data_IF_029149810950
#
_entry.id   IF_029149810950
#
_cell.length_a   1.000
_cell.length_b   1.000
_cell.length_c   1.000
_cell.angle_alpha   90.00
_cell.angle_beta   90.00
_cell.angle_gamma   90.00
#
_symmetry.space_group_name_H-M   'P 1'
#
loop_
_entity.id
_entity.type
_entity.pdbx_description
1 polymer ?
#
# COMPACT_ATOMS: atom_id res chain seq x y z
N UNK A 1 16.32 -0.69 0.25
CA UNK A 1 15.41 -1.22 0.26
C UNK A 1 14.43 0.17 1.12
N UNK A 2 13.67 0.50 1.19
CA UNK A 2 13.28 1.46 2.09
C UNK A 2 12.12 0.87 2.41
N UNK A 3 11.61 1.96 3.22
CA UNK A 3 9.74 1.37 4.10
C UNK A 3 9.16 2.60 3.55
N UNK A 4 8.00 2.80 3.69
CA UNK A 4 7.00 3.28 3.56
C UNK A 4 5.56 2.86 4.37
N UNK A 5 5.33 3.63 5.58
CA UNK A 5 4.50 3.68 6.60
C UNK A 5 3.64 4.58 6.38
N UNK A 6 2.30 4.21 6.12
CA UNK A 6 1.22 5.50 5.98
C UNK A 6 -0.58 4.56 7.03
N UNK A 7 -0.68 5.78 7.20
CA UNK A 7 -2.15 5.24 7.80
C UNK A 7 -2.85 5.31 6.41
N UNK A 8 -4.06 4.54 6.11
CA UNK A 8 -5.24 4.31 5.51
C UNK A 8 -6.24 3.95 6.03
N UNK A 9 -7.28 5.15 5.72
CA UNK A 9 -8.91 4.95 5.61
C UNK A 9 -9.72 4.26 4.63
N UNK A 10 -10.62 3.32 4.94
CA UNK A 10 -11.28 2.68 4.32
C UNK A 10 -10.59 1.43 4.02
N UNK A 11 -9.98 0.64 5.00
CA UNK A 11 -10.16 -0.45 4.63
C UNK A 11 -11.13 -1.13 6.17
N UNK A 12 -12.58 -1.60 5.39
CA UNK A 12 -13.34 -2.19 5.99
C UNK A 12 -13.42 -3.93 5.87
N UNK A 13 -12.86 -4.13 4.99
CA UNK A 13 -13.14 -5.37 4.56
C UNK A 13 -11.86 -6.53 4.12
N UNK A 14 -11.41 -7.74 4.22
CA UNK A 14 -10.54 -8.65 3.87
C UNK A 14 -10.57 -8.34 2.49
N UNK A 15 -11.53 -8.04 1.53
CA UNK A 15 -11.57 -8.17 -0.21
C UNK A 15 -10.39 -6.66 0.00
N UNK A 16 -10.81 -5.29 0.49
CA UNK A 16 -10.17 -4.13 0.29
C UNK A 16 -8.65 -4.06 0.91
N UNK A 17 -8.05 -5.11 1.80
CA UNK A 17 -7.00 -5.16 2.14
C UNK A 17 -6.07 -6.41 1.05
N UNK A 18 -7.18 -7.21 0.38
CA UNK A 18 -6.65 -7.99 -0.62
C UNK A 18 -6.21 -7.27 -2.09
N UNK A 19 -7.38 -6.43 -2.29
CA UNK A 19 -7.18 -5.32 -3.54
C UNK A 19 -5.77 -4.58 -3.53
N UNK A 20 -5.79 -4.00 -2.45
CA UNK A 20 -4.61 -2.94 -2.05
C UNK A 20 -3.41 -3.68 -2.30
N UNK A 21 -3.69 -4.84 -1.75
CA UNK A 21 -2.23 -5.53 -1.45
C UNK A 21 -1.69 -6.16 -2.72
N UNK A 22 -2.62 -6.35 -3.82
CA UNK A 22 -2.45 -6.80 -5.06
C UNK A 22 -2.00 -5.98 -5.85
N UNK A 23 -2.55 -4.27 -5.63
CA UNK A 23 -2.24 -3.34 -6.60
C UNK A 23 -1.02 -3.00 -6.09
N UNK A 24 -0.17 -3.09 -5.23
CA UNK A 24 0.98 -2.52 -4.01
C UNK A 24 1.86 -3.61 -5.16
N UNK A 25 1.76 -4.78 -4.85
CA UNK A 25 2.85 -6.22 -5.24
C UNK A 25 3.10 -6.36 -6.96
N UNK A 26 1.97 -5.28 -7.79
CA UNK A 26 1.75 -5.20 -8.83
C UNK A 26 2.89 -4.20 -8.89
N UNK A 27 3.29 -2.85 -8.69
CA UNK A 27 4.31 -2.36 -8.86
C UNK A 27 5.51 -2.22 -9.10
N UNK A 28 6.09 -1.99 -10.00
CA UNK A 28 7.46 -2.74 -10.22
C UNK A 28 8.56 -2.39 -9.27
N UNK A 29 9.22 -2.71 -8.75
CA UNK A 29 10.47 -2.49 -7.40
C UNK A 29 9.55 -2.56 -6.02
N UNK A 30 8.08 -2.60 -5.81
CA UNK A 30 7.67 -3.48 -4.98
C UNK A 30 8.13 -4.54 -4.28
N UNK A 31 8.74 -4.66 -3.31
CA UNK A 31 9.29 -5.87 -2.73
C UNK A 31 8.29 -6.96 -1.75
N UNK A 32 7.85 -5.64 -0.86
CA UNK A 32 6.81 -6.73 0.13
C UNK A 32 5.82 -5.49 0.25
N UNK A 33 4.43 -6.20 0.29
CA UNK A 33 3.18 -5.31 1.17
C UNK A 33 2.58 -5.83 2.17
N UNK A 34 2.83 -5.33 3.41
CA UNK A 34 2.14 -5.65 4.59
C UNK A 34 0.78 -4.66 4.92
N UNK A 35 -0.11 -4.93 5.11
CA UNK A 35 -1.40 -4.53 5.31
C UNK A 35 -2.45 -4.86 6.62
N UNK A 36 -2.55 -3.54 7.77
CA UNK A 36 -2.53 -3.88 8.95
C UNK A 36 -3.87 -3.14 9.08
N UNK A 37 -5.14 -4.03 8.59
CA UNK A 37 -6.78 -3.77 9.18
C UNK A 37 -6.87 -2.98 10.71
N UNK A 38 -6.11 -3.96 11.44
CA UNK A 38 -6.71 -3.90 12.91
C UNK A 38 -6.46 -2.48 13.50
N UNK A 39 -5.11 -1.85 12.90
CA UNK A 39 -4.24 -0.46 12.88
C UNK A 39 -5.10 0.51 12.23
N UNK A 40 -5.60 0.02 10.79
CA UNK A 40 -5.62 0.63 9.48
C UNK A 40 -4.55 1.75 8.88
N UNK A 41 -3.04 0.69 8.71
CA UNK A 41 -1.93 1.08 8.57
C UNK A 41 -1.54 -0.18 7.47
N UNK A 42 -0.91 0.55 6.48
CA UNK A 42 -0.01 0.03 5.25
C UNK A 42 1.18 0.39 5.46
N UNK A 43 2.26 -1.09 5.41
CA UNK A 43 3.48 -1.08 4.96
C UNK A 43 3.92 -1.73 4.10
N UNK A 44 4.70 -1.00 3.16
CA UNK A 44 5.30 -0.74 1.81
C UNK A 44 6.64 -0.78 1.45
N UNK A 45 7.33 -2.17 1.48
CA UNK A 45 8.49 -2.49 1.38
C UNK A 45 8.67 -2.67 0.01
N UNK A 46 9.68 -1.36 -0.43
CA UNK A 46 9.93 -1.01 -2.07
C UNK A 46 11.86 -0.77 -2.12
N UNK A 47 12.25 -1.07 -3.79
CA UNK A 47 13.56 -0.27 -3.82
C UNK A 47 13.15 -0.10 -5.58
N UNK A 48 14.13 0.85 -5.90
CA UNK A 48 14.47 1.55 -7.29
C UNK A 48 14.14 0.71 -7.63
N UNK A 49 12.63 0.80 -8.84
CA UNK A 49 11.78 2.04 -9.85
C UNK A 49 11.20 2.64 -8.92
N UNK A 50 10.61 1.91 -7.98
CA UNK A 50 9.67 2.29 -7.17
C UNK A 50 9.82 3.64 -6.23
N UNK A 51 8.58 4.50 -5.50
CA UNK A 51 8.94 5.72 -4.71
C UNK A 51 7.60 5.76 -3.97
N UNK A 52 8.36 6.70 -3.18
CA UNK A 52 7.08 6.79 -2.00
C UNK A 52 5.92 7.24 -2.76
N UNK A 53 6.31 7.98 -3.60
CA UNK A 53 5.39 9.00 -4.40
C UNK A 53 4.17 8.04 -5.70
N UNK A 54 4.29 7.01 -6.12
CA UNK A 54 4.42 6.11 -7.09
C UNK A 54 3.28 4.92 -5.96
N UNK A 55 4.06 4.84 -5.03
CA UNK A 55 2.88 4.02 -4.00
C UNK A 55 1.89 4.44 -3.29
N UNK A 56 2.16 5.43 -3.19
CA UNK A 56 1.09 6.51 -2.61
C UNK A 56 -0.14 6.91 -3.71
N UNK A 57 -0.03 6.50 -4.69
CA UNK A 57 -0.61 7.28 -6.06
C UNK A 57 -1.50 6.00 -6.49
N UNK A 58 -0.65 4.59 -6.06
CA UNK A 58 -1.08 3.31 -6.56
C UNK A 58 -2.61 3.36 -5.41
N UNK A 59 -2.04 3.20 -4.08
CA UNK A 59 -3.19 3.51 -2.86
C UNK A 59 -4.42 4.21 -3.04
N UNK A 60 -4.15 5.39 -3.77
CA UNK A 60 -5.08 6.51 -3.66
C UNK A 60 -6.32 5.82 -5.33
N UNK A 61 -5.56 5.26 -6.32
CA UNK A 61 -5.52 4.44 -7.30
C UNK A 61 -6.84 3.58 -6.86
N UNK A 62 -6.22 2.50 -6.24
CA UNK A 62 -7.52 1.68 -5.68
C UNK A 62 -8.75 1.93 -4.72
N UNK A 63 -8.84 3.57 -4.51
CA UNK A 63 -9.82 3.70 -3.86
C UNK A 63 -9.85 3.72 -2.41
N UNK A 64 -8.63 3.92 -1.63
CA UNK A 64 -8.41 3.93 -0.42
C UNK A 64 -7.28 5.64 -0.36
N UNK A 65 -7.48 6.30 0.88
CA UNK A 65 -7.15 7.41 1.13
C UNK A 65 -6.34 7.38 2.34
N UNK A 66 -5.15 7.56 1.68
CA UNK A 66 -4.05 7.90 2.72
C UNK A 66 -3.86 9.32 4.03
N UNK A 67 -4.26 9.26 5.01
CA UNK A 67 -3.86 10.23 6.23
C UNK A 67 -2.62 10.83 6.19
#
# INVERSE_FOLDING_TARGET
MERLHCNISGIANENMKTQLKNSLEKVQGVNQVCVDMARGSVEVMYNKPATQQGIRACIENSGHTIE
#
